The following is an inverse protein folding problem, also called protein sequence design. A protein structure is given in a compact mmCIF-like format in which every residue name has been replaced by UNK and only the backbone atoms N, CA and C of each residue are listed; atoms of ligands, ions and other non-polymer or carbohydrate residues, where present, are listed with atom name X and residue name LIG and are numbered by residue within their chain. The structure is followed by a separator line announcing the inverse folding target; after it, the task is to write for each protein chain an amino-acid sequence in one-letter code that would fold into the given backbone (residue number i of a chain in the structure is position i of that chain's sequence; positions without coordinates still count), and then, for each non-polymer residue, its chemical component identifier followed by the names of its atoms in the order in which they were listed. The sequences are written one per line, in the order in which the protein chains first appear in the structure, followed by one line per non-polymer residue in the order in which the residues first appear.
data_IF_367421237534
#
_entry.id   IF_367421237534
#
_cell.length_a   1.000
_cell.length_b   1.000
_cell.length_c   1.000
_cell.angle_alpha   90.00
_cell.angle_beta   90.00
_cell.angle_gamma   90.00
#
_symmetry.space_group_name_H-M   'P 1'
#
loop_
_entity.id
_entity.type
_entity.pdbx_description
1 polymer ?
#
# COMPACT_ATOMS: atom_id res chain seq x y z
N UNK A 1 -12.38 -9.93 72.95
CA UNK A 1 -12.85 -9.17 71.27
C UNK A 1 -11.84 -9.87 70.50
N UNK A 2 -12.41 -10.39 69.46
CA UNK A 2 -11.88 -11.17 68.54
C UNK A 2 -11.13 -9.90 67.38
N UNK A 3 -9.96 -9.87 66.92
CA UNK A 3 -9.98 -8.80 65.99
C UNK A 3 -9.87 -9.33 64.50
N UNK A 4 -11.08 -8.65 63.63
CA UNK A 4 -11.21 -9.02 62.79
C UNK A 4 -10.21 -9.00 62.04
N UNK A 5 -9.41 -10.24 61.43
CA UNK A 5 -8.91 -10.48 60.34
C UNK A 5 -8.71 -9.33 59.15
N UNK A 6 -7.76 -8.40 58.13
CA UNK A 6 -8.24 -8.37 57.37
C UNK A 6 -8.76 -8.98 56.43
N UNK A 7 -10.27 -8.35 55.59
CA UNK A 7 -10.90 -8.65 54.57
C UNK A 7 -9.79 -9.09 53.56
N UNK A 8 -9.79 -10.11 52.43
CA UNK A 8 -9.52 -10.38 51.36
C UNK A 8 -9.58 -9.11 50.22
N UNK A 9 -8.55 -8.93 49.94
CA UNK A 9 -8.57 -7.67 48.86
C UNK A 9 -9.24 -8.35 47.54
N UNK A 10 -10.32 -7.57 46.84
CA UNK A 10 -10.91 -8.19 45.69
C UNK A 10 -10.61 -8.46 44.45
N UNK A 11 -10.78 -9.60 44.38
CA UNK A 11 -9.68 -10.22 42.63
C UNK A 11 -10.19 -8.97 41.75
N UNK A 12 -9.00 -8.23 40.81
CA UNK A 12 -8.97 -7.84 40.18
C UNK A 12 -9.96 -8.19 39.00
N UNK A 13 -10.60 -7.74 38.45
CA UNK A 13 -11.47 -7.29 37.64
C UNK A 13 -10.77 -8.10 36.34
N UNK A 14 -11.23 -9.24 35.28
CA UNK A 14 -10.31 -9.26 34.26
C UNK A 14 -10.37 -8.66 33.48
N UNK A 15 -8.71 -7.91 32.86
CA UNK A 15 -8.67 -7.68 32.11
C UNK A 15 -9.13 -7.65 30.56
N UNK A 16 -9.95 -6.72 29.75
CA UNK A 16 -10.22 -6.67 28.50
C UNK A 16 -8.99 -7.72 27.32
N UNK A 17 -8.85 -9.03 26.83
CA UNK A 17 -8.48 -9.86 26.37
C UNK A 17 -8.13 -8.96 24.98
N UNK A 18 -6.55 -8.92 24.51
CA UNK A 18 -6.52 -8.00 22.98
C UNK A 18 -7.14 -9.02 22.04
N UNK A 19 -7.80 -8.41 21.45
CA UNK A 19 -8.60 -9.41 20.30
C UNK A 19 -7.27 -9.51 19.34
N UNK A 20 -6.36 -8.35 18.87
CA UNK A 20 -5.07 -8.63 17.90
C UNK A 20 -4.56 -9.41 17.90
N UNK A 21 -3.91 -9.91 19.40
CA UNK A 21 -2.84 -10.80 20.28
C UNK A 21 -3.21 -11.79 20.93
N UNK A 22 -2.92 -13.06 20.44
CA UNK A 22 -3.15 -13.81 21.28
C UNK A 22 -2.48 -14.06 22.85
N UNK A 23 -2.94 -14.30 24.19
CA UNK A 23 -1.89 -14.47 25.07
C UNK A 23 -1.15 -13.31 25.69
N UNK A 24 -1.31 -12.32 24.86
CA UNK A 24 -0.95 -10.86 25.14
C UNK A 24 -0.81 -10.61 26.38
N UNK A 25 0.57 -9.88 26.76
CA UNK A 25 0.24 -9.07 28.27
C UNK A 25 -0.12 -7.62 27.67
N UNK A 26 0.15 -7.46 26.46
CA UNK A 26 0.00 -5.86 25.86
C UNK A 26 -1.36 -5.58 25.72
N UNK A 27 -1.70 -4.56 26.33
CA UNK A 27 -3.39 -3.90 26.23
C UNK A 27 -3.70 -3.45 24.91
N UNK A 28 -4.97 -3.88 24.79
CA UNK A 28 -5.55 -3.34 23.38
C UNK A 28 -5.08 -1.92 22.63
N UNK A 29 -5.03 -1.05 23.48
CA UNK A 29 -5.47 -0.13 23.30
C UNK A 29 -3.60 0.33 22.98
N UNK A 30 -2.62 -0.26 23.66
CA UNK A 30 -1.21 0.04 23.61
C UNK A 30 -0.55 -0.61 21.89
N UNK A 31 -1.32 -1.98 21.87
CA UNK A 31 -1.06 -2.52 20.61
C UNK A 31 -1.52 -1.96 19.18
N UNK A 32 -2.79 -1.17 19.24
CA UNK A 32 -3.14 -0.41 18.09
C UNK A 32 -2.56 0.58 17.94
N UNK A 33 -1.87 1.25 19.15
CA UNK A 33 -1.03 2.43 18.77
C UNK A 33 0.05 1.64 18.21
N UNK A 34 1.09 0.44 18.62
CA UNK A 34 1.88 -0.21 16.75
C UNK A 34 1.65 -0.25 16.11
N UNK A 35 0.14 -0.75 16.21
CA UNK A 35 -0.61 -0.88 14.82
C UNK A 35 -0.50 0.27 13.57
N UNK A 36 -0.82 1.32 14.40
CA UNK A 36 -1.23 2.89 14.04
C UNK A 36 0.39 3.19 13.30
N UNK A 37 1.26 3.47 14.59
CA UNK A 37 2.66 3.74 14.26
C UNK A 37 3.25 3.08 13.27
N UNK A 38 3.24 1.57 12.67
CA UNK A 38 3.48 0.45 11.87
C UNK A 38 3.31 1.29 10.82
N UNK A 39 1.72 1.46 10.43
CA UNK A 39 0.81 1.98 9.03
C UNK A 39 1.62 3.45 9.18
N UNK A 40 1.21 4.35 9.54
CA UNK A 40 2.33 5.47 9.88
C UNK A 40 3.81 5.93 9.30
N UNK A 41 4.41 4.58 9.22
CA UNK A 41 6.17 4.44 9.56
C UNK A 41 6.58 5.31 10.57
N UNK A 42 6.14 5.27 11.73
CA UNK A 42 6.55 6.14 13.03
C UNK A 42 7.77 5.48 13.47
N UNK A 43 9.06 6.10 13.80
CA UNK A 43 10.07 5.37 14.38
C UNK A 43 9.76 4.29 15.53
N UNK A 44 10.50 3.43 15.66
CA UNK A 44 10.25 2.31 16.76
C UNK A 44 10.15 2.92 18.85
N UNK A 45 11.21 3.75 18.54
CA UNK A 45 11.54 5.18 19.52
C UNK A 45 10.28 5.87 19.97
N UNK A 46 9.57 6.24 19.11
CA UNK A 46 8.55 7.32 19.60
C UNK A 46 7.42 6.02 19.61
N UNK A 47 7.11 5.29 19.20
CA UNK A 47 5.93 4.65 19.26
C UNK A 47 6.21 3.93 21.13
N UNK A 48 7.73 3.32 21.25
CA UNK A 48 7.94 3.07 22.46
C UNK A 48 7.54 3.73 23.31
N UNK A 49 8.43 5.43 23.10
CA UNK A 49 7.94 6.51 24.25
C UNK A 49 6.02 6.76 24.49
N UNK A 50 5.84 6.97 23.22
CA UNK A 50 3.79 6.41 23.68
C UNK A 50 3.16 5.82 23.99
N UNK A 51 3.39 4.81 24.39
CA UNK A 51 2.95 3.43 24.40
C UNK A 51 3.50 3.32 26.02
N UNK A 52 4.93 3.58 26.37
CA UNK A 52 5.22 3.09 27.58
C UNK A 52 5.74 1.47 27.05
N UNK A 53 6.09 0.71 26.31
CA UNK A 53 6.67 0.05 25.99
C UNK A 53 8.14 -0.13 25.39
N UNK A 54 9.02 -1.30 25.95
CA UNK A 54 9.95 -1.67 24.96
C UNK A 54 10.08 -0.85 23.67
N UNK A 55 11.39 -0.49 23.40
CA UNK A 55 11.49 -0.11 21.71
C UNK A 55 11.81 -1.59 20.98
N UNK A 56 12.76 -2.76 21.63
CA UNK A 56 12.68 -4.11 21.62
C UNK A 56 11.11 -4.56 21.27
N UNK A 57 10.28 -4.31 22.22
CA UNK A 57 8.86 -4.92 21.91
C UNK A 57 8.24 -4.37 20.78
N UNK A 58 8.41 -2.73 20.50
CA UNK A 58 7.67 -2.67 19.16
C UNK A 58 8.56 -3.17 17.96
N UNK A 59 9.46 -3.24 18.08
CA UNK A 59 10.15 -4.30 16.69
C UNK A 59 9.73 -5.59 16.57
N UNK A 60 9.74 -6.28 17.67
CA UNK A 60 9.34 -7.98 17.17
C UNK A 60 7.85 -7.74 16.79
N UNK A 61 7.28 -6.63 17.83
CA UNK A 61 6.08 -6.68 17.20
C UNK A 61 5.27 -6.31 15.23
N UNK A 62 6.06 -5.04 15.24
CA UNK A 62 6.32 -4.43 13.68
C UNK A 62 6.54 -5.54 12.90
N UNK A 63 7.55 -6.41 13.43
CA UNK A 63 7.79 -7.88 12.23
C UNK A 63 6.52 -8.60 12.20
N UNK A 64 6.18 -8.93 13.66
CA UNK A 64 4.96 -10.15 13.36
C UNK A 64 3.72 -9.07 12.80
N UNK A 65 3.48 -7.72 12.74
CA UNK A 65 2.71 -7.56 11.53
C UNK A 65 3.15 -7.80 10.35
N UNK A 66 4.02 -7.14 9.75
CA UNK A 66 4.91 -7.60 8.73
C UNK A 66 4.78 -8.55 8.04
N UNK A 67 5.00 -9.57 8.74
CA UNK A 67 4.83 -11.08 8.62
C UNK A 67 3.29 -11.62 8.14
N UNK A 68 2.09 -11.03 9.28
CA UNK A 68 0.79 -11.15 8.99
C UNK A 68 0.27 -10.19 7.48
N UNK A 69 0.86 -9.57 7.27
CA UNK A 69 0.22 -8.49 6.13
C UNK A 69 1.06 -9.60 4.87
N UNK A 70 2.19 -9.99 4.69
CA UNK A 70 2.71 -10.46 3.17
C UNK A 70 1.74 -12.09 3.59
N UNK A 71 1.60 -12.76 4.55
CA UNK A 71 0.76 -14.11 4.54
C UNK A 71 -0.74 -13.07 3.93
N UNK A 72 -1.56 -12.43 4.44
CA UNK A 72 -2.51 -12.15 4.16
C UNK A 72 -2.67 -11.77 2.32
N UNK A 73 -2.08 -10.98 1.90
CA UNK A 73 -1.78 -10.43 0.85
C UNK A 73 -1.35 -11.87 -0.27
N UNK A 74 -0.83 -12.85 0.30
CA UNK A 74 -0.65 -14.02 -0.31
C UNK A 74 -1.90 -15.11 -0.83
N UNK A 75 -2.85 -15.00 0.75
CA UNK A 75 -3.40 -16.40 0.87
C UNK A 75 -4.79 -15.80 1.15
N UNK A 76 -5.33 -14.37 1.42
CA UNK A 76 -6.25 -13.70 1.96
C UNK A 76 -7.46 -13.16 0.92
N UNK A 77 -8.29 -13.47 -0.07
CA UNK A 77 -8.90 -13.19 -1.29
C UNK A 77 -9.63 -11.90 -0.50
N UNK A 78 -9.78 -11.46 0.83
CA UNK A 78 -10.88 -10.50 1.29
C UNK A 78 -9.72 -9.33 1.76
N UNK A 79 -8.71 -9.49 1.79
CA UNK A 79 -7.49 -8.28 2.63
C UNK A 79 -6.83 -7.93 1.70
N UNK A 80 -6.45 -6.50 1.96
CA UNK A 80 -5.67 -5.93 0.62
C UNK A 80 -5.89 -6.61 -0.84
N UNK A 81 -7.21 -6.20 -0.90
CA UNK A 81 -8.00 -6.98 -2.26
C UNK A 81 -6.94 -6.50 -3.51
N UNK A 82 -7.04 -4.70 -3.41
CA UNK A 82 -6.61 -3.80 -4.43
C UNK A 82 -5.33 -4.54 -4.82
N UNK A 83 -4.22 -4.57 -3.79
CA UNK A 83 -2.69 -4.60 -4.13
C UNK A 83 -2.76 -6.14 -4.53
N UNK A 84 -3.97 -7.57 -3.99
CA UNK A 84 -3.39 -8.61 -4.07
C UNK A 84 -4.09 -8.87 -5.88
N UNK A 85 -4.99 -7.83 -6.30
CA UNK A 85 -5.38 -7.77 -7.68
C UNK A 85 -4.46 -7.57 -8.68
N UNK A 86 -3.72 -6.09 -7.93
CA UNK A 86 -2.71 -6.14 -9.11
C UNK A 86 -1.36 -6.80 -9.05
N UNK A 87 -1.00 -7.63 -8.16
CA UNK A 87 0.08 -8.80 -7.87
C UNK A 87 -0.20 -9.77 -8.59
N UNK A 88 -1.98 -10.09 -8.13
CA UNK A 88 -1.23 -11.77 -8.79
C UNK A 88 -3.12 -11.96 -9.68
N UNK A 89 -2.94 -12.94 -10.46
CA UNK A 89 -4.17 -13.58 -10.82
C UNK A 89 -3.69 -14.66 -11.19
N UNK A 90 -5.34 -15.51 -10.63
CA UNK A 90 -5.25 -17.04 -10.20
C UNK A 90 -3.93 -17.51 -9.79
N UNK A 91 -3.54 -16.90 -8.84
CA UNK A 91 -2.34 -17.37 -7.40
C UNK A 91 -0.90 -16.77 -8.55
N UNK A 92 -0.70 -16.58 -9.98
CA UNK A 92 0.38 -16.29 -10.08
C UNK A 92 0.82 -15.05 -10.02
N UNK A 93 1.64 -14.51 -10.01
CA UNK A 93 2.74 -13.04 -10.34
C UNK A 93 1.56 -12.45 -11.54
N UNK A 94 1.65 -11.79 -11.82
CA UNK A 94 1.30 -10.74 -13.20
C UNK A 94 2.53 -9.85 -13.90
N UNK A 95 2.67 -9.47 -14.96
CA UNK A 95 4.03 -8.72 -15.32
C UNK A 95 3.83 -7.35 -14.53
N UNK A 96 2.75 -6.78 -14.18
CA UNK A 96 2.45 -5.62 -13.64
C UNK A 96 3.34 -5.56 -12.34
N UNK A 97 2.99 -6.54 -11.37
CA UNK A 97 2.67 -6.96 -10.47
C UNK A 97 4.53 -7.34 -9.87
N UNK A 98 5.12 -8.25 -11.14
CA UNK A 98 6.23 -8.70 -11.10
C UNK A 98 7.48 -6.87 -10.59
N UNK A 99 7.20 -5.86 -12.11
CA UNK A 99 7.50 -4.64 -12.12
C UNK A 99 7.48 -4.10 -10.85
N UNK A 100 6.26 -3.95 -10.09
CA UNK A 100 6.17 -3.31 -8.43
C UNK A 100 7.05 -3.99 -7.61
N UNK A 101 7.06 -5.31 -7.94
CA UNK A 101 8.03 -6.26 -7.01
C UNK A 101 9.44 -5.75 -6.70
N UNK A 102 9.60 -5.60 -8.44
CA UNK A 102 11.39 -5.53 -8.89
C UNK A 102 11.78 -4.10 -8.25
N UNK A 103 10.99 -3.04 -8.97
CA UNK A 103 11.03 -1.20 -8.16
C UNK A 103 10.91 -1.78 -6.55
N UNK A 104 9.72 -2.08 -6.06
CA UNK A 104 10.05 -2.54 -4.28
C UNK A 104 10.88 -3.01 -3.88
N UNK A 105 12.13 -3.88 -4.69
CA UNK A 105 13.14 -4.66 -4.25
C UNK A 105 14.40 -3.99 -4.73
N UNK A 106 14.25 -3.02 -5.35
CA UNK A 106 15.38 -2.21 -5.94
C UNK A 106 15.86 -1.34 -5.26
N UNK A 107 14.80 -0.49 -4.06
CA UNK A 107 15.07 0.39 -2.93
C UNK A 107 16.18 -1.28 -1.75
N UNK A 108 17.45 -0.83 -2.25
CA UNK A 108 18.63 -1.44 -1.02
C UNK A 108 16.70 -1.52 0.39
N UNK A 109 16.58 -2.96 0.66
CA UNK A 109 16.16 -3.12 1.54
C UNK A 109 16.56 -3.09 2.88
N UNK A 110 18.32 -3.47 3.04
CA UNK A 110 18.93 -2.80 4.21
C UNK A 110 18.93 -1.42 4.37
N UNK A 111 19.07 -0.30 3.51
CA UNK A 111 18.56 0.92 3.72
C UNK A 111 17.38 1.62 4.05
N UNK A 112 16.23 0.61 3.56
CA UNK A 112 14.84 1.14 4.21
C UNK A 112 14.93 0.53 5.84
N UNK A 113 15.44 -0.69 5.88
CA UNK A 113 14.94 -1.05 7.48
C UNK A 113 16.28 -1.05 8.23
N UNK A 114 17.24 0.03 7.97
CA UNK A 114 18.34 0.50 9.14
C UNK A 114 18.33 1.87 9.21
N UNK A 115 17.72 2.55 8.48
CA UNK A 115 16.74 4.13 8.54
C UNK A 115 15.47 3.50 9.56
N UNK A 116 14.34 2.76 9.52
CA UNK A 116 13.53 2.64 10.91
C UNK A 116 13.82 2.03 12.20
N UNK A 117 14.28 0.77 11.63
CA UNK A 117 14.85 -0.06 12.91
C UNK A 117 15.89 -0.79 12.86
N UNK A 118 16.80 0.30 14.03
CA UNK A 118 18.16 -0.32 13.95
C UNK A 118 18.30 -2.06 14.61
N UNK A 119 18.94 -2.52 13.42
CA UNK A 119 19.40 -4.22 13.49
C UNK A 119 20.29 -4.19 15.18
N UNK A 120 20.10 -4.75 16.24
CA UNK A 120 20.95 -5.39 16.98
C UNK A 120 21.52 -6.15 16.23
N UNK A 121 22.39 -5.97 15.24
CA UNK A 121 23.43 -7.24 14.95
C UNK A 121 22.58 -8.71 14.29
N UNK A 122 21.59 -8.54 13.80
CA UNK A 122 20.62 -9.54 13.87
C UNK A 122 20.40 -9.58 11.91
N UNK A 123 21.37 -10.98 11.50
CA UNK A 123 20.73 -11.13 9.69
C UNK A 123 19.80 -11.20 9.60
N UNK A 124 19.56 -10.44 8.54
CA UNK A 124 17.79 -10.21 7.98
C UNK A 124 18.11 -11.91 7.31
N UNK A 125 16.89 -12.86 7.34
CA UNK A 125 16.48 -13.69 6.54
C UNK A 125 15.35 -13.54 5.85
N UNK A 126 15.71 -14.16 3.96
CA UNK A 126 15.03 -14.39 3.12
C UNK A 126 13.54 -13.87 3.40
N UNK A 127 12.83 -14.40 4.15
CA UNK A 127 11.35 -13.80 4.90
C UNK A 127 11.18 -12.68 5.28
N UNK A 128 12.52 -12.51 5.47
CA UNK A 128 12.01 -10.91 6.32
C UNK A 128 12.38 -10.12 5.08
N UNK A 129 13.38 -10.16 4.04
CA UNK A 129 13.43 -9.48 2.91
C UNK A 129 12.30 -9.37 2.21
N UNK A 130 11.98 -10.62 1.92
CA UNK A 130 10.30 -10.84 1.30
C UNK A 130 8.98 -10.48 1.83
N UNK A 131 9.13 -9.93 3.20
CA UNK A 131 7.93 -9.08 3.92
C UNK A 131 8.34 -7.41 3.57
N UNK A 132 9.76 -7.27 3.80
CA UNK A 132 9.71 -6.30 3.61
C UNK A 132 9.78 -5.54 2.00
N UNK A 133 9.87 -6.31 1.09
CA UNK A 133 9.79 -5.74 -0.15
C UNK A 133 8.37 -5.86 -0.54
N UNK A 134 7.40 -6.44 0.10
CA UNK A 134 5.85 -6.45 0.11
C UNK A 134 4.91 -5.76 0.65
N UNK A 135 6.04 -5.10 1.82
CA UNK A 135 5.44 -4.26 2.79
C UNK A 135 5.67 -3.02 1.59
N UNK A 136 6.60 -2.79 1.06
CA UNK A 136 7.52 -1.29 -0.10
C UNK A 136 6.08 -1.23 -1.06
N UNK A 137 5.57 -2.80 -2.00
CA UNK A 137 5.33 -2.43 -2.93
C UNK A 137 3.82 -2.26 -2.16
N UNK A 138 3.29 -2.59 -0.76
CA UNK A 138 1.66 -1.83 -0.83
C UNK A 138 1.68 -0.46 -0.44
N UNK A 139 2.76 0.04 0.11
CA UNK A 139 2.92 0.94 0.19
C UNK A 139 3.15 2.22 -1.46
N UNK A 140 3.57 1.58 -1.59
CA UNK A 140 3.73 2.15 -3.57
C UNK A 140 1.96 1.95 -3.89
N UNK A 141 1.89 0.89 -4.32
CA UNK A 141 0.41 0.48 -4.63
C UNK A 141 -0.63 1.80 -3.86
N UNK A 142 -0.38 2.06 -2.44
CA UNK A 142 -1.77 2.59 -1.50
C UNK A 142 -1.37 4.42 -1.84
N UNK A 143 -0.20 4.69 -2.22
CA UNK A 143 0.44 5.89 -2.77
C UNK A 143 -0.13 5.87 -4.13
N UNK A 144 0.28 5.24 -5.47
CA UNK A 144 -0.07 5.49 -6.44
C UNK A 144 -2.27 5.57 -6.35
N UNK A 145 -2.59 4.41 -5.79
CA UNK A 145 -4.18 4.36 -5.65
C UNK A 145 -4.73 5.54 -5.19
N UNK A 146 -4.32 6.76 -3.98
CA UNK A 146 -4.33 7.65 -3.72
C UNK A 146 -4.44 9.27 -4.36
N UNK A 147 -3.69 8.34 -5.48
CA UNK A 147 -3.49 9.31 -7.08
C UNK A 147 -4.87 9.76 -8.11
N UNK A 148 -5.14 10.74 -8.71
CA UNK A 148 -6.04 10.88 -9.49
C UNK A 148 -5.51 10.11 -10.84
N UNK A 149 -4.33 9.51 -10.89
CA UNK A 149 -4.01 8.89 -12.15
C UNK A 149 -2.46 8.19 -11.67
N UNK A 150 -2.28 7.74 -10.71
CA UNK A 150 -1.49 6.59 -10.08
C UNK A 150 -1.11 5.56 -10.09
N UNK A 151 -2.32 5.07 -10.31
CA UNK A 151 -2.89 3.25 -10.05
C UNK A 151 -2.46 2.73 -11.56
N UNK A 152 -2.46 3.46 -12.49
CA UNK A 152 -2.58 2.68 -14.07
C UNK A 152 -1.50 3.25 -15.20
N UNK A 153 -0.36 2.19 -15.52
CA UNK A 153 0.28 1.95 -16.38
C UNK A 153 -0.70 2.26 -17.04
N UNK A 154 -0.90 3.60 -17.87
CA UNK A 154 -1.78 3.63 -19.34
C UNK A 154 -1.53 2.26 -20.24
N UNK A 155 -2.75 1.90 -21.03
CA UNK A 155 -2.95 0.57 -21.47
C UNK A 155 -1.65 1.17 -22.54
N UNK A 156 -1.07 -0.31 -23.18
CA UNK A 156 0.05 -0.37 -24.79
C UNK A 156 -0.54 0.42 -25.29
N UNK A 157 -1.71 0.35 -25.44
CA UNK A 157 -3.00 1.13 -26.62
C UNK A 157 -3.30 2.56 -26.54
N UNK A 158 -3.18 2.59 -25.15
CA UNK A 158 -3.13 4.62 -24.61
C UNK A 158 -1.52 4.72 -24.53
N UNK A 159 -1.08 4.14 -24.13
CA UNK A 159 0.36 4.67 -24.58
C UNK A 159 1.17 4.93 -26.54
N UNK A 160 0.59 4.27 -27.40
CA UNK A 160 0.98 4.12 -28.44
C UNK A 160 -0.24 5.30 -29.02
N UNK A 161 -1.58 5.67 -28.95
CA UNK A 161 -2.29 6.44 -28.99
C UNK A 161 -1.36 8.34 -28.49
N UNK A 162 -1.44 8.08 -27.06
CA UNK A 162 -0.42 9.38 -27.07
C UNK A 162 0.85 9.60 -27.71
N UNK A 163 1.86 8.51 -28.47
CA UNK A 163 2.57 8.29 -28.96
C UNK A 163 2.74 9.00 -30.81
N UNK A 164 0.76 8.37 -30.76
CA UNK A 164 0.96 8.95 -32.13
C UNK A 164 0.62 10.88 -32.34
N UNK A 165 -0.47 10.73 -31.37
CA UNK A 165 -0.58 11.92 -31.16
C UNK A 165 0.42 13.12 -30.89
N UNK A 166 1.56 12.40 -30.02
CA UNK A 166 2.89 13.63 -29.94
C UNK A 166 3.40 13.74 -31.11
N UNK A 167 3.65 12.71 -32.02
CA UNK A 167 4.48 12.59 -33.16
C UNK A 167 3.98 13.12 -33.96
N UNK A 168 3.04 13.21 -34.40
CA UNK A 168 2.01 14.16 -35.71
C UNK A 168 1.83 15.61 -34.86
N UNK A 169 1.71 15.89 -33.51
CA UNK A 169 1.76 17.63 -32.75
C UNK A 169 3.02 18.05 -33.22
N UNK A 170 4.65 17.41 -33.37
CA UNK A 170 5.46 17.62 -33.59
C UNK A 170 6.27 17.82 -34.73
N UNK A 171 5.50 16.87 -35.74
CA UNK A 171 5.37 16.99 -37.10
C UNK A 171 4.45 18.44 -37.62
N UNK A 172 3.65 18.74 -36.67
CA UNK A 172 2.54 20.10 -37.48
C UNK A 172 3.00 20.89 -37.07
N UNK A 173 4.26 21.03 -35.59
CA UNK A 173 4.81 22.33 -35.04
C UNK A 173 5.90 22.78 -36.08
N UNK A 174 6.84 21.65 -36.81
CA UNK A 174 7.48 21.69 -38.06
C UNK A 174 7.45 22.18 -39.08
N UNK A 175 5.70 21.67 -39.40
CA UNK A 175 5.95 22.46 -40.93
C UNK A 175 5.14 23.83 -41.33
N UNK A 176 5.98 24.14 -42.32
CA UNK A 176 5.22 24.99 -42.95
C UNK A 176 4.09 25.07 -43.58
N UNK A 177 2.78 26.31 -43.57
CA UNK A 177 2.03 25.96 -43.50
C UNK A 177 1.78 27.08 -45.15
N UNK A 178 1.37 26.32 -46.13
CA UNK A 178 1.04 27.28 -46.94
C UNK A 178 -0.47 27.28 -47.86
N UNK A 179 -0.73 27.66 -48.22
CA UNK A 179 -2.04 27.70 -49.35
C UNK A 179 -2.11 26.30 -50.06
N UNK A 180 -1.77 25.66 -50.37
CA UNK A 180 -1.71 24.07 -50.83
C UNK A 180 -1.91 22.74 -49.89
N UNK A 181 -1.48 23.12 -48.85
CA UNK A 181 -1.37 22.53 -47.81
C UNK A 181 -1.99 22.46 -46.56
N UNK A 182 -3.07 23.91 -46.69
CA UNK A 182 -3.48 24.25 -45.82
C UNK A 182 -4.87 22.95 -45.41
N UNK A 183 -5.45 22.05 -46.12
CA UNK A 183 -6.42 21.66 -46.03
C UNK A 183 -5.89 20.58 -45.03
N UNK A 184 -5.14 19.93 -45.50
CA UNK A 184 -3.96 18.37 -45.22
C UNK A 184 -3.91 18.78 -43.68
N UNK A 185 -3.09 20.15 -43.42
CA UNK A 185 -2.99 20.59 -42.34
C UNK A 185 -4.11 20.48 -41.22
N UNK A 186 -5.33 21.22 -41.59
CA UNK A 186 -6.70 21.03 -40.96
C UNK A 186 -7.19 19.52 -40.97
N UNK A 187 -6.74 18.92 -41.36
CA UNK A 187 -7.20 17.53 -41.25
C UNK A 187 -6.46 16.84 -40.50
N UNK A 188 -5.39 17.04 -40.08
CA UNK A 188 -4.15 16.31 -39.17
C UNK A 188 -4.95 16.78 -37.71
N UNK A 189 -4.88 18.11 -37.92
CA UNK A 189 -5.09 19.08 -36.62
C UNK A 189 -6.81 18.34 -35.83
N UNK A 190 -7.26 18.02 -36.90
CA UNK A 190 -8.67 17.47 -36.28
C UNK A 190 -8.78 16.35 -36.15
N UNK A 191 -7.80 15.54 -36.65
CA UNK A 191 -7.53 13.90 -36.18
C UNK A 191 -6.77 14.18 -35.09
N UNK A 192 -5.90 14.58 -34.38
CA UNK A 192 -5.39 15.06 -33.71
C UNK A 192 -5.97 15.54 -32.16
N UNK A 193 -7.14 16.29 -32.26
CA UNK A 193 -8.31 16.52 -31.12
C UNK A 193 -9.00 15.88 -31.06
N UNK A 194 -9.35 14.99 -32.48
CA UNK A 194 -10.32 13.49 -32.47
C UNK A 194 -9.58 12.26 -30.94
N UNK A 195 -8.36 12.18 -31.88
CA UNK A 195 -8.12 10.81 -31.23
C UNK A 195 -7.67 11.27 -29.24
N UNK A 196 -7.36 12.55 -29.13
CA UNK A 196 -6.70 13.06 -28.23
C UNK A 196 -8.07 12.98 -27.15
N UNK A 197 -9.42 13.24 -27.49
CA UNK A 197 -10.68 12.99 -26.96
C UNK A 197 -11.25 11.75 -26.92
N UNK A 198 -10.85 10.61 -27.70
CA UNK A 198 -11.06 9.16 -27.60
C UNK A 198 -10.08 8.30 -26.65
N UNK A 199 -9.09 9.15 -26.59
CA UNK A 199 -7.70 8.51 -25.28
C UNK A 199 -8.69 9.20 -24.21
N UNK A 200 -8.70 10.29 -23.69
CA UNK A 200 -9.14 10.78 -22.93
C UNK A 200 -10.38 10.17 -22.10
N UNK A 201 -11.90 9.52 -23.12
CA UNK A 201 -12.79 8.74 -22.85
C UNK A 201 -12.45 7.40 -22.62
N UNK A 202 -11.60 6.69 -23.10
CA UNK A 202 -10.77 5.55 -22.61
C UNK A 202 -10.10 5.28 -21.45
N UNK A 203 -9.58 6.75 -21.15
CA UNK A 203 -8.91 6.53 -19.96
C UNK A 203 -9.97 7.10 -18.46
N UNK A 204 -11.15 7.30 -19.19
CA UNK A 204 -11.96 7.91 -17.93
C UNK A 204 -13.06 6.27 -17.85
N UNK A 205 -13.00 6.13 -18.77
CA UNK A 205 -13.95 4.47 -18.80
C UNK A 205 -13.21 3.73 -17.93
N UNK A 206 -11.70 3.28 -18.18
CA UNK A 206 -10.39 2.70 -17.35
C UNK A 206 -10.76 3.45 -15.77
N UNK A 207 -10.42 4.14 -15.66
CA UNK A 207 -10.35 5.00 -14.30
C UNK A 207 -11.91 4.81 -13.67
N UNK A 208 -13.36 4.88 -14.37
CA UNK A 208 -14.52 4.64 -13.81
C UNK A 208 -14.83 3.28 -13.32
N UNK A 209 -14.13 2.46 -14.26
CA UNK A 209 -13.64 1.19 -13.88
C UNK A 209 -12.83 0.30 -12.87
N UNK A 210 -11.91 1.24 -12.52
CA UNK A 210 -11.07 1.81 -12.02
C UNK A 210 -11.38 2.14 -10.20
N UNK A 211 -12.56 2.79 -10.23
CA UNK A 211 -13.11 3.47 -9.30
C UNK A 211 -13.99 2.77 -8.77
N UNK A 212 -14.84 2.22 -9.69
CA UNK A 212 -16.10 1.18 -9.50
C UNK A 212 -15.69 -0.20 -8.89
N UNK A 213 -14.07 -0.80 -9.20
CA UNK A 213 -13.37 -1.78 -8.30
C UNK A 213 -12.56 -1.35 -7.22
N UNK A 214 -12.43 -0.12 -7.05
CA UNK A 214 -11.80 0.70 -5.69
C UNK A 214 -12.62 1.46 -4.69
N UNK A 215 -13.74 0.61 -4.32
CA UNK A 215 -15.07 1.62 -3.65
C UNK A 215 -14.51 2.15 -2.35
N UNK A 216 -13.37 2.45 -2.06
CA UNK A 216 -12.82 3.51 -0.88
C UNK A 216 -11.99 4.49 -1.61
N UNK A 217 -12.40 5.22 -2.40
CA UNK A 217 -12.29 6.59 -2.10
C UNK A 217 -11.99 7.83 -0.89
N UNK A 218 -10.84 8.18 -0.83
CA UNK A 218 -10.67 8.66 0.56
C UNK A 218 -9.89 7.83 1.54
N UNK A 219 -9.73 7.20 1.37
CA UNK A 219 -8.71 7.06 2.83
C UNK A 219 -7.41 7.12 2.46
N UNK A 220 -6.30 7.76 3.43
CA UNK A 220 -5.08 7.82 3.58
C UNK A 220 -4.16 6.69 3.23
N UNK A 221 -3.52 6.70 2.48
CA UNK A 221 -2.67 5.22 2.13
C UNK A 221 -2.38 4.49 3.83
N UNK A 222 -1.89 5.00 4.55
CA UNK A 222 -1.55 4.68 5.85
C UNK A 222 -3.12 3.57 6.38
N UNK A 223 -3.86 4.64 6.33
CA UNK A 223 -5.18 4.38 6.51
C UNK A 223 -5.95 2.95 5.99
N UNK A 224 -5.47 2.96 4.91
CA UNK A 224 -5.51 1.54 4.36
C UNK A 224 -4.71 0.38 4.68
N UNK A 225 -3.81 1.07 5.17
CA UNK A 225 -2.79 -0.31 5.38
C UNK A 225 -3.32 -0.92 7.01
N UNK A 226 -3.91 0.24 8.38
CA UNK A 226 -4.28 -0.39 8.78
C UNK A 226 -5.94 -0.67 9.10
N UNK A 227 -6.80 -0.13 8.16
CA UNK A 227 -7.96 -0.85 8.11
C UNK A 227 -7.64 -2.33 7.97
N UNK A 228 -7.34 -2.63 6.72
CA UNK A 228 -7.00 -4.11 6.32
C UNK A 228 -6.48 -4.32 7.48
N UNK A 229 -5.24 -4.55 7.74
CA UNK A 229 -4.25 -4.64 9.21
C UNK A 229 -5.24 -5.13 10.61
N UNK A 230 -6.00 -4.56 10.76
CA UNK A 230 -7.15 -4.59 11.78
C UNK A 230 -8.29 -5.56 11.49
N UNK A 231 -8.76 -5.27 10.67
CA UNK A 231 -9.97 -6.66 10.01
C UNK A 231 -9.56 -7.54 10.03
N UNK A 232 -7.49 -8.16 9.29
CA UNK A 232 -7.18 -9.22 9.39
C UNK A 232 -7.30 -9.72 10.76
N UNK A 233 -6.62 -9.27 11.75
CA UNK A 233 -5.94 -9.30 12.82
C UNK A 233 -6.95 -9.64 14.19
N UNK A 234 -8.47 -9.34 13.74
CA UNK A 234 -9.62 -9.52 14.53
C UNK A 234 -9.89 -10.98 13.76
N UNK A 235 -9.76 -11.43 12.69
CA UNK A 235 -10.24 -12.80 11.92
C UNK A 235 -8.99 -13.79 12.54
N UNK A 236 -7.48 -13.33 12.88
CA UNK A 236 -6.62 -14.16 13.03
C UNK A 236 -6.01 -13.50 13.50
N UNK A 237 -5.64 -13.44 15.10
CA UNK A 237 -4.60 -12.54 15.79
C UNK A 237 -3.33 -13.26 15.71
N UNK A 238 -2.13 -11.87 16.01
CA UNK A 238 -0.79 -12.85 16.08
C UNK A 238 -0.40 -13.48 17.38
#
# INVERSE_FOLDING_TARGET
MARRGPKPKPKPKPRPKNRYQRHSKLSESKFLEVLKGFSELTVSNQIASKTRISEKTVRELTWKIRFRMMDDIMNNRNIFQGIRRYLFDGGKILPRGQRLLDDAGAVDPMILYTMLHRLDGRRLTERHYSALVIENAVRAYCRMAGQPYGLFEMSDELKNTYKIIKDSAEGLAKAEVTAENMQEYEALVAENARLLKDAEEVLDLEQRMAVADAHRSYVSPNQVIYNDLRKSLVKKPL
#
